data_IF_324846695542
#
_entry.id   IF_324846695542
#
_cell.length_a   1.000
_cell.length_b   1.000
_cell.length_c   1.000
_cell.angle_alpha   90.00
_cell.angle_beta   90.00
_cell.angle_gamma   90.00
#
_symmetry.space_group_name_H-M   'P 1'
#
loop_
_entity.id
_entity.type
_entity.pdbx_description
1 polymer ?
#
# COMPACT_ATOMS: atom_id res chain seq x y z
N UNK A 1 52.28 -9.93 22.14
CA UNK A 1 50.46 -10.51 23.06
C UNK A 1 49.50 -9.27 23.08
N UNK A 2 49.36 -9.06 21.73
CA UNK A 2 48.04 -8.05 21.94
C UNK A 2 47.05 -8.04 21.30
N UNK A 3 45.93 -8.91 21.30
CA UNK A 3 44.51 -9.57 21.32
C UNK A 3 43.77 -8.07 20.93
N UNK A 4 44.04 -7.57 19.70
CA UNK A 4 42.50 -6.91 19.37
C UNK A 4 41.06 -7.47 19.09
N UNK A 5 40.26 -7.22 20.44
CA UNK A 5 38.96 -8.08 20.13
C UNK A 5 38.08 -7.07 19.08
N UNK A 6 37.41 -7.35 18.03
CA UNK A 6 37.01 -6.08 17.17
C UNK A 6 35.13 -7.03 17.56
N UNK A 7 34.86 -6.16 18.44
CA UNK A 7 33.42 -6.39 18.71
C UNK A 7 32.32 -5.92 17.32
N UNK A 8 31.76 -6.53 16.88
CA UNK A 8 30.76 -6.64 15.63
C UNK A 8 29.87 -5.57 15.98
N UNK A 9 29.67 -4.38 15.89
CA UNK A 9 28.23 -3.86 16.84
C UNK A 9 26.98 -4.07 15.76
N UNK A 10 26.23 -4.77 15.54
CA UNK A 10 24.95 -5.14 15.03
C UNK A 10 24.06 -4.33 15.27
N UNK A 11 24.03 -3.20 14.94
CA UNK A 11 23.62 -2.39 14.89
C UNK A 11 21.82 -2.44 14.75
N UNK A 12 20.57 -2.66 15.62
CA UNK A 12 18.84 -3.01 15.32
C UNK A 12 18.53 -2.23 14.00
N UNK A 13 18.43 -2.96 13.18
CA UNK A 13 17.47 -2.84 12.03
C UNK A 13 16.46 -2.17 12.20
N UNK A 14 15.99 -1.02 11.94
CA UNK A 14 14.58 -0.31 12.67
C UNK A 14 14.03 -0.42 11.22
N UNK A 15 12.92 -1.06 11.30
CA UNK A 15 12.31 -1.69 10.56
C UNK A 15 10.94 -0.54 10.23
N UNK A 16 10.80 0.19 8.91
CA UNK A 16 10.42 1.04 8.24
C UNK A 16 8.64 1.19 9.03
N UNK A 17 8.50 2.62 9.71
CA UNK A 17 7.09 2.94 10.28
C UNK A 17 6.26 3.00 8.86
N UNK A 18 5.31 1.70 8.66
CA UNK A 18 4.29 2.18 7.87
C UNK A 18 3.44 3.22 8.09
N UNK A 19 3.27 4.39 7.46
CA UNK A 19 2.30 5.09 7.68
C UNK A 19 1.31 5.09 7.22
N UNK A 20 0.10 4.32 7.79
CA UNK A 20 -0.91 4.14 7.74
C UNK A 20 -2.04 5.27 7.27
N UNK A 21 -3.16 5.87 6.31
CA UNK A 21 -3.60 6.99 6.29
C UNK A 21 -4.69 7.06 7.52
N UNK A 22 -4.56 8.31 7.90
CA UNK A 22 -5.33 8.11 9.50
C UNK A 22 -7.43 8.17 9.16
N UNK A 23 -7.44 7.08 8.94
CA UNK A 23 -9.20 6.85 9.12
C UNK A 23 -9.71 7.79 10.70
N UNK A 24 -9.57 9.03 10.60
CA UNK A 24 -10.47 9.53 11.49
C UNK A 24 -12.03 9.07 11.75
N UNK A 25 -12.05 8.32 12.33
CA UNK A 25 -13.27 7.99 12.91
C UNK A 25 -13.77 9.20 13.52
N UNK A 26 -14.73 9.81 13.31
CA UNK A 26 -15.39 10.79 14.22
C UNK A 26 -16.19 10.67 15.10
N UNK A 27 -15.55 9.83 16.54
CA UNK A 27 -16.94 9.70 17.43
C UNK A 27 -17.42 11.23 18.18
N UNK A 28 -18.95 11.32 17.42
CA UNK A 28 -19.41 12.46 18.00
C UNK A 28 -20.75 11.86 19.32
N UNK A 29 -20.39 12.03 20.05
CA UNK A 29 -21.05 11.63 21.54
C UNK A 29 -22.22 13.10 21.61
N UNK A 30 -23.38 13.13 21.02
CA UNK A 30 -24.48 13.63 22.18
C UNK A 30 -25.59 12.77 22.14
N UNK A 31 -26.16 13.23 23.45
CA UNK A 31 -27.34 12.51 23.41
C UNK A 31 -28.39 13.62 23.23
N UNK A 32 -29.68 12.35 22.30
CA UNK A 32 -31.03 13.63 22.19
C UNK A 32 -31.87 12.81 21.78
N UNK A 33 -32.77 11.72 22.41
CA UNK A 33 -33.85 11.01 22.15
C UNK A 33 -34.98 11.66 21.09
N UNK A 34 -35.59 11.48 20.16
CA UNK A 34 -36.45 10.64 19.63
C UNK A 34 -36.42 10.18 17.77
N UNK A 35 -37.58 9.30 18.63
CA UNK A 35 -38.06 8.50 17.25
C UNK A 35 -37.63 8.07 15.51
N UNK A 36 -37.60 6.88 15.29
CA UNK A 36 -37.28 6.42 14.26
C UNK A 36 -38.31 6.65 12.95
N UNK A 37 -37.72 7.03 11.67
CA UNK A 37 -38.11 5.97 10.69
C UNK A 37 -36.76 5.04 9.89
N UNK A 38 -37.83 4.03 9.32
CA UNK A 38 -36.76 2.87 8.65
C UNK A 38 -36.19 3.46 7.95
N UNK A 39 -34.51 3.84 8.04
CA UNK A 39 -34.15 3.76 6.65
C UNK A 39 -33.34 2.38 6.65
N UNK A 40 -33.86 1.95 5.04
CA UNK A 40 -33.50 0.54 4.65
C UNK A 40 -31.80 0.71 4.58
N UNK A 41 -31.79 -0.40 5.26
CA UNK A 41 -29.86 -0.77 5.08
C UNK A 41 -29.20 -0.94 3.83
N UNK A 42 -28.97 -0.29 3.06
CA UNK A 42 -28.59 -0.60 1.86
C UNK A 42 -26.83 -0.84 2.05
N UNK A 43 -26.88 -2.00 2.24
CA UNK A 43 -25.70 -2.86 2.54
C UNK A 43 -24.78 -2.99 1.09
N UNK A 44 -24.48 -2.42 0.83
CA UNK A 44 -23.48 -2.33 -0.39
C UNK A 44 -22.44 -3.51 0.06
N UNK A 45 -22.80 -4.89 -0.77
CA UNK A 45 -21.84 -5.72 -0.69
C UNK A 45 -19.95 -5.33 -1.07
N UNK A 46 -19.98 -5.57 0.07
CA UNK A 46 -18.42 -4.97 0.21
C UNK A 46 -17.52 -6.01 -0.55
N UNK A 47 -17.31 -5.83 -1.71
CA UNK A 47 -16.11 -6.20 -2.48
C UNK A 47 -15.12 -7.25 -1.89
N UNK A 48 -15.30 -8.54 -1.73
CA UNK A 48 -14.02 -9.34 -1.13
C UNK A 48 -12.90 -8.95 -2.11
N UNK A 49 -11.88 -8.37 -1.24
CA UNK A 49 -10.45 -8.84 -2.64
C UNK A 49 -10.30 -10.39 -2.55
N UNK A 50 -9.89 -10.68 -3.52
CA UNK A 50 -9.42 -12.58 -3.82
C UNK A 50 -8.22 -12.10 -5.01
N UNK A 51 -7.81 -10.60 -5.56
CA UNK A 51 -6.56 -10.70 -5.91
C UNK A 51 -5.48 -9.47 -5.44
N UNK A 52 -4.41 -9.73 -5.44
CA UNK A 52 -3.19 -7.96 -5.20
C UNK A 52 -2.63 -8.06 -6.30
N UNK A 53 -2.66 -7.07 -7.25
CA UNK A 53 -1.66 -6.94 -7.74
C UNK A 53 -0.52 -6.20 -7.32
N UNK A 54 1.00 -6.67 -6.92
CA UNK A 54 1.84 -5.88 -6.33
C UNK A 54 2.99 -5.33 -7.04
N UNK A 55 2.72 -3.73 -6.86
CA UNK A 55 3.92 -3.37 -7.91
C UNK A 55 5.17 -2.60 -7.14
N UNK A 56 6.03 -2.65 -7.17
CA UNK A 56 7.44 -2.56 -6.84
C UNK A 56 7.90 -1.10 -7.79
N UNK A 57 7.75 -0.30 -6.98
CA UNK A 57 8.25 1.04 -8.37
C UNK A 57 9.14 1.93 -7.52
N UNK A 58 10.15 2.81 -8.28
CA UNK A 58 11.58 3.24 -8.07
C UNK A 58 11.10 4.38 -9.02
N UNK A 59 11.62 5.47 -8.64
CA UNK A 59 11.27 6.82 -9.50
C UNK A 59 10.07 6.54 -11.27
N UNK A 60 9.05 6.40 -11.07
CA UNK A 60 7.90 5.88 -11.83
C UNK A 60 7.80 7.11 -12.50
N UNK A 61 7.06 6.99 -13.82
CA UNK A 61 6.27 8.06 -14.81
C UNK A 61 4.84 7.97 -14.96
N UNK A 62 4.54 8.67 -15.53
CA UNK A 62 2.63 8.50 -15.51
C UNK A 62 2.43 7.20 -16.15
N UNK A 63 3.03 6.38 -16.62
CA UNK A 63 2.53 5.06 -16.96
C UNK A 63 2.05 4.04 -15.85
N UNK A 64 2.23 4.35 -14.84
CA UNK A 64 2.12 3.83 -13.36
C UNK A 64 0.73 4.20 -13.27
N UNK A 65 0.01 4.63 -13.31
CA UNK A 65 -1.49 5.90 -13.02
C UNK A 65 -1.78 4.71 -14.12
N UNK A 66 -1.71 4.63 -15.13
CA UNK A 66 -2.38 4.22 -16.33
C UNK A 66 -2.40 2.63 -16.21
N UNK A 67 -1.15 1.98 -15.75
CA UNK A 67 -1.22 0.10 -15.63
C UNK A 67 -2.09 0.44 -14.08
N UNK A 68 -2.41 1.71 -13.58
CA UNK A 68 -3.23 1.17 -11.93
C UNK A 68 -4.55 0.91 -12.78
N UNK A 69 -5.05 2.19 -13.51
CA UNK A 69 -6.51 2.10 -14.32
C UNK A 69 -6.77 0.90 -14.88
N UNK A 70 -5.91 0.27 -15.78
CA UNK A 70 -6.24 -0.78 -16.26
C UNK A 70 -6.34 -2.14 -15.56
N UNK A 71 -5.60 -2.07 -14.24
CA UNK A 71 -6.15 -3.30 -13.34
C UNK A 71 -7.28 -3.16 -12.93
N UNK A 72 -7.47 -2.05 -12.28
CA UNK A 72 -8.88 -1.75 -11.77
C UNK A 72 -10.31 -1.98 -12.25
N UNK A 73 -9.96 -1.37 -13.84
CA UNK A 73 -11.03 -1.57 -14.64
C UNK A 73 -11.40 -2.99 -15.17
N UNK A 74 -10.68 -3.83 -15.20
CA UNK A 74 -10.38 -5.36 -15.64
C UNK A 74 -10.71 -6.29 -14.87
N UNK A 75 -10.69 -5.87 -13.76
CA UNK A 75 -11.29 -6.85 -12.14
C UNK A 75 -11.92 -5.94 -10.85
N UNK A 76 -12.71 -5.90 -10.23
CA UNK A 76 -13.67 -5.41 -9.35
C UNK A 76 -12.86 -5.85 -8.39
N UNK A 77 -12.74 -7.14 -7.67
CA UNK A 77 -11.80 -7.77 -7.18
C UNK A 77 -10.79 -7.58 -6.83
N UNK A 78 -10.13 -6.88 -7.48
CA UNK A 78 -8.68 -6.85 -7.54
C UNK A 78 -8.47 -5.71 -6.59
N UNK A 79 -7.62 -5.61 -5.62
CA UNK A 79 -6.55 -4.28 -5.37
C UNK A 79 -5.56 -4.12 -5.69
N UNK A 80 -4.89 -2.95 -6.20
CA UNK A 80 -3.72 -2.85 -6.46
C UNK A 80 -2.90 -1.99 -5.39
N UNK A 81 -1.35 -2.63 -5.22
CA UNK A 81 -0.85 -2.57 -4.17
C UNK A 81 0.60 -1.47 -4.85
N UNK A 82 1.01 -0.40 -4.54
CA UNK A 82 2.44 0.19 -5.13
C UNK A 82 3.22 -0.04 -3.83
N UNK A 83 4.27 0.11 -4.17
CA UNK A 83 5.44 0.10 -2.84
C UNK A 83 6.31 0.77 -3.83
N UNK A 84 6.24 2.00 -3.11
CA UNK A 84 7.06 3.16 -3.17
C UNK A 84 8.34 2.96 -2.83
N UNK A 85 9.68 2.54 -3.65
CA UNK A 85 11.01 2.12 -3.20
C UNK A 85 11.83 3.55 -2.97
N UNK A 86 11.63 4.33 -2.20
CA UNK A 86 12.25 5.45 -1.46
C UNK A 86 12.59 6.85 -2.88
N UNK A 87 11.77 6.78 -3.59
CA UNK A 87 11.98 7.29 -5.03
C UNK A 87 12.05 9.07 -4.76
N UNK A 88 11.66 9.56 -3.68
CA UNK A 88 12.16 10.54 -3.24
C UNK A 88 10.87 11.67 -3.91
N UNK A 89 10.76 13.46 -3.41
CA UNK A 89 9.82 13.71 -3.08
C UNK A 89 9.14 14.48 -4.71
N UNK A 90 10.35 14.28 -5.66
CA UNK A 90 9.93 14.85 -7.04
C UNK A 90 8.94 13.83 -8.10
N UNK A 91 8.77 12.73 -7.39
CA UNK A 91 7.90 11.46 -7.73
C UNK A 91 6.95 11.17 -7.16
N UNK A 92 6.48 11.84 -5.69
CA UNK A 92 5.27 12.05 -5.00
C UNK A 92 4.01 12.48 -6.34
N UNK A 93 3.73 13.26 -7.27
CA UNK A 93 2.62 13.32 -7.82
C UNK A 93 2.59 12.16 -8.65
N UNK A 94 3.01 11.23 -9.45
CA UNK A 94 3.57 9.84 -10.12
C UNK A 94 2.07 9.23 -8.73
N UNK A 95 2.44 9.08 -7.65
CA UNK A 95 1.92 7.91 -6.89
C UNK A 95 0.54 9.01 -6.32
N UNK A 96 0.37 9.75 -6.24
CA UNK A 96 -0.61 10.34 -6.00
C UNK A 96 -1.70 10.69 -7.33
N UNK A 97 -1.35 10.17 -8.14
CA UNK A 97 -1.90 10.17 -9.86
C UNK A 97 -2.23 8.00 -9.34
N UNK A 98 -1.36 7.66 -8.98
CA UNK A 98 -1.85 6.29 -8.72
C UNK A 98 -3.34 6.28 -7.77
N UNK A 99 -2.73 6.88 -6.70
CA UNK A 99 -3.67 6.67 -5.66
C UNK A 99 -5.02 6.64 -6.17
N UNK A 100 -5.51 8.31 -7.00
CA UNK A 100 -6.64 8.65 -7.85
C UNK A 100 -6.94 7.10 -8.73
N UNK A 101 -6.44 6.67 -9.04
CA UNK A 101 -7.03 5.81 -9.76
C UNK A 101 -7.00 4.23 -8.87
N UNK A 102 -6.84 4.77 -7.63
CA UNK A 102 -7.52 3.65 -6.87
C UNK A 102 -6.35 2.40 -6.27
N UNK A 103 -5.19 2.72 -6.27
CA UNK A 103 -4.01 2.20 -5.69
C UNK A 103 -3.64 2.33 -4.24
N UNK A 104 -3.51 1.33 -3.71
CA UNK A 104 -2.97 1.39 -1.88
C UNK A 104 -1.49 1.96 -2.09
N UNK A 105 -0.78 2.99 -1.95
CA UNK A 105 0.86 2.98 -1.96
C UNK A 105 1.35 3.23 -0.36
N UNK A 106 1.99 2.10 -0.24
CA UNK A 106 3.28 2.26 1.01
C UNK A 106 4.40 2.70 0.34
N UNK A 107 5.23 3.87 1.39
CA UNK A 107 6.42 4.43 1.06
C UNK A 107 7.24 4.03 1.88
N UNK A 108 8.40 4.19 1.94
CA UNK A 108 9.35 4.74 2.91
C UNK A 108 10.61 5.30 2.32
N UNK A 109 11.62 6.15 3.06
CA UNK A 109 12.41 7.59 2.63
C UNK A 109 13.70 7.20 1.56
N UNK A 110 14.24 5.67 2.07
CA UNK A 110 15.61 5.51 1.36
C UNK A 110 15.25 4.46 0.13
N UNK A 111 16.07 3.93 -0.70
CA UNK A 111 15.64 3.15 -1.79
C UNK A 111 16.79 2.04 -1.04
N UNK A 112 15.47 1.00 -0.68
CA UNK A 112 16.18 -0.44 -0.51
C UNK A 112 16.65 -1.67 -1.63
N UNK A 113 16.17 -1.22 -2.76
CA UNK A 113 16.11 -2.40 -3.85
C UNK A 113 14.56 -2.85 -3.99
N UNK A 114 14.55 -3.28 -5.18
CA UNK A 114 12.98 -4.31 -5.77
C UNK A 114 12.84 -5.66 -5.04
N UNK A 115 13.82 -5.89 -4.29
CA UNK A 115 13.95 -6.81 -3.17
C UNK A 115 13.04 -6.94 -2.14
N UNK A 116 13.76 -5.87 -1.53
CA UNK A 116 12.86 -5.31 -0.34
C UNK A 116 11.68 -4.27 -0.22
N UNK A 117 11.34 -3.69 -1.45
CA UNK A 117 9.74 -3.53 -1.95
C UNK A 117 8.71 -4.80 -2.07
N UNK A 118 9.61 -5.68 -2.48
CA UNK A 118 8.28 -6.59 -2.50
C UNK A 118 8.23 -7.43 -1.30
N UNK A 119 9.52 -7.56 -0.65
CA UNK A 119 9.12 -8.10 1.04
C UNK A 119 7.91 -6.79 1.85
N UNK A 120 7.95 -5.88 1.38
CA UNK A 120 7.68 -5.07 2.25
C UNK A 120 5.93 -4.87 1.86
N UNK A 121 5.71 -4.65 0.43
CA UNK A 121 4.16 -5.31 -0.17
C UNK A 121 3.81 -6.30 -0.05
N UNK A 122 4.30 -7.51 0.32
CA UNK A 122 3.90 -9.00 0.81
C UNK A 122 3.56 -8.88 1.96
N UNK A 123 4.19 -8.43 3.34
CA UNK A 123 4.02 -8.39 4.34
C UNK A 123 2.98 -7.74 4.48
N UNK A 124 2.84 -6.41 3.44
CA UNK A 124 1.48 -5.23 3.75
C UNK A 124 -0.28 -6.06 3.24
N UNK A 125 0.15 -7.08 2.04
CA UNK A 125 -0.50 -7.67 1.72
C UNK A 125 -1.31 -9.03 2.58
N UNK A 126 -0.32 -9.59 3.10
CA UNK A 126 -0.85 -10.52 4.33
C UNK A 126 -0.99 -10.18 5.63
N UNK A 127 -1.28 -8.88 5.92
CA UNK A 127 -1.90 -8.23 7.03
C UNK A 127 -2.97 -7.32 6.73
N UNK A 128 -3.38 -7.37 5.43
CA UNK A 128 -4.96 -6.29 4.68
C UNK A 128 -5.45 -7.11 4.08
N UNK A 129 -5.16 -8.31 3.52
CA UNK A 129 -5.68 -9.28 2.41
C UNK A 129 -5.37 -10.68 2.87
N UNK A 130 -5.51 -11.10 4.25
CA UNK A 130 -4.64 -12.98 4.27
C UNK A 130 -4.74 -13.51 3.26
N UNK A 131 -6.39 -13.54 2.83
CA UNK A 131 -6.85 -14.19 1.93
C UNK A 131 -7.01 -14.33 0.43
N UNK A 132 -6.45 -13.15 0.05
CA UNK A 132 -5.94 -12.97 -1.23
C UNK A 132 -4.88 -13.62 -2.06
N UNK A 133 -4.66 -14.12 -2.97
CA UNK A 133 -3.48 -14.25 -3.77
C UNK A 133 -2.69 -12.91 -4.75
N UNK A 134 -1.62 -13.21 -4.28
CA UNK A 134 -0.55 -12.28 -5.04
C UNK A 134 0.28 -12.20 -6.37
N UNK A 135 -0.37 -11.24 -7.44
CA UNK A 135 1.01 -11.30 -8.64
C UNK A 135 1.61 -10.08 -8.25
N UNK A 136 2.83 -10.24 -8.57
CA UNK A 136 3.69 -9.18 -9.30
C UNK A 136 3.29 -8.53 -10.75
N UNK A 137 3.88 -6.96 -10.63
CA UNK A 137 3.91 -6.59 -12.25
C UNK A 137 4.97 -5.75 -11.30
N UNK A 138 5.76 -5.49 -12.91
CA UNK A 138 6.51 -3.96 -12.90
C UNK A 138 5.73 -3.00 -13.32
N UNK A 139 6.30 -1.51 -12.81
CA UNK A 139 5.91 -0.39 -12.92
C UNK A 139 5.77 0.12 -14.20
N UNK A 140 5.90 -0.01 -15.42
CA UNK A 140 6.32 0.28 -16.29
C UNK A 140 5.42 -0.30 -17.29
N UNK A 141 4.52 -1.30 -17.07
CA UNK A 141 3.33 -2.04 -17.93
C UNK A 141 4.37 -3.09 -18.66
N UNK A 142 5.19 -3.33 -18.68
CA UNK A 142 5.96 -4.17 -20.02
C UNK A 142 5.57 -5.70 -19.68
N UNK A 143 4.94 -6.09 -20.07
CA UNK A 143 4.17 -7.65 -19.84
C UNK A 143 3.61 -8.40 -20.96
#
# INVERSE_FOLDING_TARGET
MNGTDTALQTSPRVLPRVIAPANRIATNRTAGNRTAPRAGSGSHPRTVVTLVVLIPAYKPDERLAVLVARLRGARRDCAVLVVDDGSGPQYAPFFAAARARGAQVVSYPDNQGKGWALRTGLTHTAATWPDADVVCADADGQH
#
